data_IF_363204440942
#
_entry.id   IF_363204440942
#
_cell.length_a   1.000
_cell.length_b   1.000
_cell.length_c   1.000
_cell.angle_alpha   90.00
_cell.angle_beta   90.00
_cell.angle_gamma   90.00
#
_symmetry.space_group_name_H-M   'P 1'
#
loop_
_entity.id
_entity.type
_entity.pdbx_description
1 polymer ?
#
# COMPACT_ATOMS: atom_id res chain seq x y z
N UNK A 1 -8.92 11.65 24.59
CA UNK A 1 -7.65 12.32 24.79
C UNK A 1 -6.70 10.95 23.90
N UNK A 2 -6.16 11.49 23.15
CA UNK A 2 -5.19 10.59 21.95
C UNK A 2 -3.90 10.46 22.78
N UNK A 3 -3.20 9.09 23.26
CA UNK A 3 -2.06 8.70 23.42
C UNK A 3 -1.03 8.14 23.14
N UNK A 4 -0.94 8.55 21.87
CA UNK A 4 0.15 8.45 20.98
C UNK A 4 -0.04 9.47 19.61
N UNK A 5 1.23 9.78 19.42
CA UNK A 5 1.97 10.97 18.46
C UNK A 5 2.73 10.37 16.72
N UNK A 6 2.09 10.48 15.75
CA UNK A 6 2.77 10.15 14.58
C UNK A 6 3.11 11.51 13.61
N UNK A 7 4.04 11.61 13.43
CA UNK A 7 4.09 12.68 11.95
C UNK A 7 5.14 11.84 11.15
N UNK A 8 4.12 12.35 9.92
CA UNK A 8 4.27 11.98 8.70
C UNK A 8 5.71 12.39 7.52
N UNK A 9 6.18 12.27 6.85
CA UNK A 9 6.86 12.69 6.04
C UNK A 9 7.34 13.85 5.77
N UNK A 10 5.77 14.73 5.43
CA UNK A 10 5.39 16.10 5.37
C UNK A 10 5.25 16.92 6.52
N UNK A 11 5.39 16.63 7.66
CA UNK A 11 5.60 17.09 8.67
C UNK A 11 4.14 17.31 9.53
N UNK A 12 3.48 16.61 9.11
CA UNK A 12 1.79 16.37 10.02
C UNK A 12 1.51 15.71 10.83
N UNK A 13 1.60 16.42 12.11
CA UNK A 13 1.13 15.52 13.63
C UNK A 13 0.03 14.93 13.43
N UNK A 14 -0.25 13.47 13.43
CA UNK A 14 -1.65 12.83 13.95
C UNK A 14 -1.23 12.09 15.35
N UNK A 15 -2.32 12.57 16.38
CA UNK A 15 -2.50 11.99 17.77
C UNK A 15 -3.37 10.75 17.59
N UNK A 16 -3.49 9.82 17.95
CA UNK A 16 -4.11 8.38 17.99
C UNK A 16 -4.40 8.37 19.27
N UNK A 17 -5.29 6.88 19.03
CA UNK A 17 -5.53 6.43 20.49
C UNK A 17 -4.71 4.56 19.86
N UNK A 18 -4.34 4.49 21.30
CA UNK A 18 -3.27 2.92 20.98
C UNK A 18 -4.37 2.04 20.75
N UNK A 19 -5.55 1.99 21.71
CA UNK A 19 -6.02 0.19 21.22
C UNK A 19 -6.97 0.42 20.17
N UNK A 20 -6.56 1.81 19.69
CA UNK A 20 -7.52 1.40 18.10
C UNK A 20 -6.51 1.01 17.20
N UNK A 21 -5.44 1.40 17.08
CA UNK A 21 -3.76 0.91 16.07
C UNK A 21 -4.00 -0.71 16.53
N UNK A 22 -4.36 -1.01 17.50
CA UNK A 22 -3.57 -2.44 18.26
C UNK A 22 -5.20 -3.37 18.03
N UNK A 23 -6.17 -2.95 17.78
CA UNK A 23 -7.32 -3.48 17.60
C UNK A 23 -7.46 -3.34 15.83
N UNK A 24 -6.84 -2.66 15.00
CA UNK A 24 -6.75 -2.58 13.17
C UNK A 24 -5.79 -3.40 12.67
N UNK A 25 -4.69 -3.03 13.25
CA UNK A 25 -3.43 -3.24 12.89
C UNK A 25 -2.30 -4.19 13.55
N UNK A 26 -1.91 -5.04 12.70
CA UNK A 26 -0.47 -5.94 13.87
C UNK A 26 0.72 -5.23 13.16
N UNK A 27 0.72 -4.15 11.97
CA UNK A 27 2.04 -4.02 11.56
C UNK A 27 2.61 -2.39 12.65
N UNK A 28 1.63 -1.75 13.38
CA UNK A 28 2.20 -0.30 14.24
C UNK A 28 2.48 -0.74 15.79
N UNK A 29 3.53 -0.63 16.32
CA UNK A 29 4.26 -1.25 17.43
C UNK A 29 3.69 -1.12 18.72
N UNK A 30 3.26 -2.28 19.75
CA UNK A 30 2.61 -2.21 20.58
C UNK A 30 2.97 -1.27 21.69
N UNK A 31 1.65 -1.02 22.51
CA UNK A 31 1.48 0.29 23.64
C UNK A 31 2.92 -0.21 24.66
N UNK A 32 3.59 -1.39 24.30
CA UNK A 32 4.84 -1.86 25.74
C UNK A 32 5.72 -1.16 25.14
N UNK A 33 6.24 -0.35 24.14
CA UNK A 33 7.34 0.26 22.91
C UNK A 33 7.00 1.31 23.13
N UNK A 34 5.74 2.11 23.79
CA UNK A 34 5.58 3.51 24.06
C UNK A 34 5.11 3.54 26.00
N UNK A 35 6.56 4.36 26.22
CA UNK A 35 6.74 4.36 27.49
C UNK A 35 5.17 5.60 27.84
N UNK A 36 4.57 5.02 29.31
CA UNK A 36 3.15 5.95 29.55
C UNK A 36 3.55 7.60 29.40
N UNK A 37 3.17 8.16 29.02
CA UNK A 37 3.21 9.85 29.52
C UNK A 37 4.62 10.46 28.53
N UNK A 38 5.36 9.27 27.71
CA UNK A 38 6.41 10.18 26.93
C UNK A 38 5.34 11.00 25.54
N UNK A 39 5.88 11.78 25.28
CA UNK A 39 5.41 13.11 24.45
C UNK A 39 6.26 12.87 23.21
N UNK A 40 6.82 11.31 22.89
CA UNK A 40 7.55 11.03 21.96
C UNK A 40 6.51 10.67 20.53
N UNK A 41 7.45 12.00 19.58
CA UNK A 41 6.32 11.76 18.23
C UNK A 41 7.19 10.63 17.21
N UNK A 42 6.71 9.51 16.95
CA UNK A 42 6.93 8.48 16.11
C UNK A 42 6.73 9.00 14.88
N UNK A 43 8.32 8.78 14.03
CA UNK A 43 8.01 9.54 12.09
C UNK A 43 7.54 8.18 11.52
N UNK A 44 7.27 8.34 10.71
CA UNK A 44 6.20 7.75 9.44
C UNK A 44 6.69 8.38 8.21
N UNK A 45 6.91 7.21 7.68
CA UNK A 45 8.31 7.59 5.73
C UNK A 45 6.53 8.12 4.80
N UNK A 46 5.35 7.77 5.40
CA UNK A 46 4.64 7.69 4.33
C UNK A 46 3.87 10.03 4.23
N UNK A 47 3.13 10.50 3.29
CA UNK A 47 2.58 11.62 3.65
C UNK A 47 1.45 11.66 4.28
N UNK A 48 1.06 12.84 4.58
CA UNK A 48 -0.11 13.01 5.70
C UNK A 48 -1.27 12.84 4.89
N UNK A 49 -1.56 12.78 3.78
CA UNK A 49 -2.45 12.72 2.64
C UNK A 49 -3.21 10.69 2.63
N UNK A 50 -2.07 10.01 2.75
CA UNK A 50 -1.94 8.58 2.84
C UNK A 50 -2.25 8.26 4.07
N UNK A 51 -1.83 8.35 5.38
CA UNK A 51 -1.37 8.11 6.34
C UNK A 51 -3.45 9.01 7.13
N UNK A 52 -3.54 10.06 6.80
CA UNK A 52 -5.11 10.11 6.83
C UNK A 52 -6.39 8.96 6.34
N UNK A 53 -6.12 8.95 5.41
CA UNK A 53 -6.98 8.50 4.86
C UNK A 53 -6.84 6.23 5.56
N UNK A 54 -5.60 6.00 5.94
CA UNK A 54 -4.84 5.04 6.45
C UNK A 54 -5.76 5.09 7.85
N UNK A 55 -5.58 5.61 8.88
CA UNK A 55 -6.56 5.97 10.36
C UNK A 55 -7.62 6.34 10.15
N UNK A 56 -8.85 6.45 9.04
CA UNK A 56 -9.69 6.46 9.04
C UNK A 56 -10.58 4.84 9.15
N UNK A 57 -9.26 3.65 8.80
CA UNK A 57 -9.82 2.84 8.54
C UNK A 57 -9.07 1.75 10.30
N UNK A 58 -9.27 2.78 11.15
CA UNK A 58 -8.51 1.90 12.54
C UNK A 58 -9.83 3.15 13.64
N UNK A 59 -11.06 3.63 13.08
CA UNK A 59 -11.40 4.14 13.66
C UNK A 59 -13.21 3.90 13.33
N UNK A 60 -13.84 4.06 14.20
CA UNK A 60 -15.46 3.21 14.33
C UNK A 60 -15.88 4.85 13.50
N UNK A 61 -15.68 4.98 12.51
CA UNK A 61 -16.05 5.77 11.61
C UNK A 61 -16.76 5.00 9.89
N UNK A 62 -17.21 6.29 9.69
CA UNK A 62 -17.35 5.83 7.99
C UNK A 62 -16.29 5.69 7.57
N UNK A 63 -15.94 4.68 6.36
CA UNK A 63 -14.82 4.27 5.95
C UNK A 63 -14.47 5.41 4.87
N UNK A 64 -13.83 5.85 4.65
CA UNK A 64 -13.26 6.78 3.20
C UNK A 64 -13.86 6.40 1.37
N UNK A 65 -14.47 6.89 1.42
CA UNK A 65 -14.91 6.53 -0.14
C UNK A 65 -13.85 6.49 -1.71
N UNK A 66 -13.17 5.49 -1.78
CA UNK A 66 -11.80 5.71 -2.40
C UNK A 66 -12.37 5.29 -4.10
N UNK A 67 -13.85 5.25 -4.22
CA UNK A 67 -13.95 5.89 -5.79
C UNK A 67 -13.17 7.24 -6.20
N UNK A 68 -13.33 8.35 -5.36
CA UNK A 68 -13.19 9.56 -5.01
C UNK A 68 -11.67 10.12 -5.10
N UNK A 69 -10.68 9.20 -4.46
CA UNK A 69 -9.12 9.18 -4.56
C UNK A 69 -8.35 9.23 -5.94
N UNK A 70 -7.58 9.90 -6.22
CA UNK A 70 -6.93 8.97 -7.28
C UNK A 70 -5.81 8.48 -7.56
N UNK A 71 -5.39 7.99 -8.31
CA UNK A 71 -4.91 6.66 -8.47
C UNK A 71 -3.72 6.57 -7.51
N UNK A 72 -2.56 7.44 -7.67
CA UNK A 72 -1.38 7.32 -6.91
C UNK A 72 -1.53 7.53 -6.00
N UNK A 73 -2.71 8.45 -4.99
CA UNK A 73 -2.92 8.02 -3.30
C UNK A 73 -3.40 6.86 -3.35
N UNK A 74 -4.33 6.13 -3.82
CA UNK A 74 -4.38 4.87 -3.56
C UNK A 74 -3.53 4.14 -3.79
N UNK A 75 -2.68 3.97 -4.67
CA UNK A 75 -1.42 2.96 -4.68
C UNK A 75 -0.36 3.04 -3.28
N UNK A 76 -0.39 4.14 -2.92
CA UNK A 76 0.48 4.74 -1.64
C UNK A 76 -0.30 4.33 -0.41
N UNK A 77 -1.32 4.55 -0.44
CA UNK A 77 -2.30 3.80 0.56
C UNK A 77 -2.35 1.90 0.57
N UNK A 78 -2.52 1.90 -0.54
CA UNK A 78 -2.33 0.11 -0.48
C UNK A 78 -1.38 -0.41 0.24
N UNK A 79 -0.14 0.19 -0.55
CA UNK A 79 1.11 0.12 0.65
C UNK A 79 1.13 0.32 1.71
N UNK A 80 0.83 1.09 1.75
CA UNK A 80 0.73 1.54 3.75
C UNK A 80 -0.19 0.49 4.22
N UNK A 81 -1.14 0.41 3.88
CA UNK A 81 -2.00 -0.73 4.54
C UNK A 81 -1.28 -2.12 4.75
N UNK A 82 -1.13 -2.53 3.64
CA UNK A 82 0.14 -4.12 3.74
C UNK A 82 1.73 -3.89 4.58
N UNK A 83 1.99 -2.36 4.67
CA UNK A 83 3.40 -2.35 5.37
C UNK A 83 2.66 -2.44 7.28
N UNK A 84 1.65 -1.99 7.52
CA UNK A 84 1.11 -1.79 8.83
C UNK A 84 0.21 -2.99 8.84
N UNK A 85 -0.68 -3.53 7.91
CA UNK A 85 -1.22 -4.74 8.18
C UNK A 85 -2.48 -4.44 8.57
N UNK A 86 -3.25 -3.42 7.91
CA UNK A 86 -4.45 -3.01 8.12
C UNK A 86 -5.39 -3.94 7.28
N UNK A 87 -5.86 -4.80 8.07
CA UNK A 87 -6.82 -5.43 7.59
C UNK A 87 -7.94 -5.43 6.61
N UNK A 88 -8.72 -4.26 7.41
CA UNK A 88 -10.07 -3.69 6.93
C UNK A 88 -9.64 -2.93 5.24
N UNK A 89 -8.28 -2.39 5.43
CA UNK A 89 -7.84 -1.52 4.41
C UNK A 89 -7.21 -2.12 3.22
N UNK A 90 -6.36 -3.25 3.54
CA UNK A 90 -6.00 -4.19 2.61
C UNK A 90 -6.93 -4.55 1.66
N UNK A 91 -8.24 -5.27 2.23
CA UNK A 91 -9.00 -5.64 1.76
C UNK A 91 -9.87 -4.96 0.99
N UNK A 92 -10.14 -3.96 0.87
CA UNK A 92 -10.45 -3.11 0.16
C UNK A 92 -9.73 -2.17 -0.87
N UNK A 93 -8.34 -1.99 -0.73
CA UNK A 93 -7.10 -1.34 -1.15
C UNK A 93 -7.09 -2.40 -2.36
N UNK A 94 -7.15 -4.04 -2.27
CA UNK A 94 -6.86 -4.98 -3.22
C UNK A 94 -7.97 -5.00 -4.59
N UNK A 95 -9.36 -4.79 -3.73
CA UNK A 95 -10.15 -4.69 -4.55
C UNK A 95 -10.16 -3.38 -5.81
N UNK A 96 -10.03 -1.93 -5.63
CA UNK A 96 -9.39 -0.79 -6.17
C UNK A 96 -8.54 -1.05 -6.91
N UNK A 97 -7.41 -1.86 -6.67
CA UNK A 97 -6.22 -1.41 -7.18
C UNK A 97 -6.52 -2.33 -8.27
N UNK A 98 -7.48 -3.98 -8.28
CA UNK A 98 -7.71 -4.06 -9.68
C UNK A 98 -8.52 -3.94 -10.53
N UNK A 99 -9.26 -2.79 -10.21
CA UNK A 99 -10.57 -2.26 -10.90
C UNK A 99 -9.49 -1.10 -11.72
N UNK A 100 -8.22 -0.71 -11.00
CA UNK A 100 -7.50 0.39 -11.55
C UNK A 100 -6.44 -0.36 -12.82
N UNK A 101 -6.85 -1.15 -12.94
CA UNK A 101 -5.83 -2.31 -13.93
C UNK A 101 -5.53 -2.12 -15.43
N UNK A 102 -6.55 -1.58 -15.98
CA UNK A 102 -6.54 -0.85 -17.53
C UNK A 102 -5.54 0.34 -17.85
N UNK A 103 -5.78 1.53 -16.72
CA UNK A 103 -4.95 2.49 -16.86
C UNK A 103 -3.54 2.21 -15.73
N UNK A 104 -3.26 1.34 -15.26
CA UNK A 104 -2.29 1.59 -14.39
C UNK A 104 -1.66 0.00 -14.24
N UNK A 105 -1.32 -1.04 -15.25
CA UNK A 105 -1.23 -1.82 -15.13
C UNK A 105 0.16 -2.47 -14.51
N UNK A 106 1.54 -1.94 -14.51
CA UNK A 106 2.49 -2.02 -14.13
C UNK A 106 2.77 -1.46 -12.67
N UNK A 107 1.89 -0.89 -12.19
CA UNK A 107 1.76 -0.34 -10.78
C UNK A 107 1.14 -1.26 -10.10
N UNK A 108 -0.30 -1.95 -10.88
CA UNK A 108 -1.15 -3.12 -9.92
C UNK A 108 -0.49 -4.25 -10.28
N UNK A 109 0.52 -4.86 -11.19
CA UNK A 109 1.19 -5.91 -10.96
C UNK A 109 2.72 -5.77 -10.04
N UNK A 110 3.17 -4.80 -10.01
CA UNK A 110 4.22 -4.77 -8.94
C UNK A 110 3.49 -4.65 -7.19
N UNK A 111 2.24 -4.34 -7.17
CA UNK A 111 1.46 -4.16 -5.94
C UNK A 111 1.44 -5.65 -5.98
N UNK A 112 0.55 -6.42 -6.54
CA UNK A 112 0.20 -7.83 -6.53
C UNK A 112 1.57 -8.50 -6.38
N UNK A 113 2.52 -8.75 -7.11
CA UNK A 113 3.58 -9.25 -7.07
C UNK A 113 3.85 -9.44 -5.33
N UNK A 114 4.13 -8.08 -5.10
CA UNK A 114 5.05 -8.21 -4.06
C UNK A 114 4.00 -8.63 -2.44
N UNK A 115 2.72 -8.57 -2.70
CA UNK A 115 1.95 -8.63 -1.37
C UNK A 115 1.57 -10.54 -2.42
N UNK A 116 1.37 -11.05 -3.30
CA UNK A 116 1.34 -12.05 -3.30
C UNK A 116 -0.26 -12.33 -3.99
N UNK A 117 -0.89 -11.05 -4.50
CA UNK A 117 -2.13 -11.49 -4.89
C UNK A 117 -2.14 -11.95 -6.27
N UNK A 118 -1.93 -13.29 -6.14
CA UNK A 118 -1.71 -14.11 -7.77
C UNK A 118 -2.73 -13.67 -8.45
N UNK A 119 -4.09 -13.87 -8.52
CA UNK A 119 -5.16 -13.06 -8.97
C UNK A 119 -5.14 -12.25 -9.83
N UNK A 120 -4.59 -10.83 -9.25
CA UNK A 120 -4.84 -9.85 -9.55
C UNK A 120 -2.96 -9.67 -10.81
N UNK A 121 -2.47 -10.02 -10.07
CA UNK A 121 -0.94 -10.54 -11.05
C UNK A 121 -1.09 -11.41 -12.24
N UNK A 122 -1.87 -12.16 -12.28
CA UNK A 122 -2.23 -13.30 -13.85
C UNK A 122 -3.24 -12.34 -14.56
N UNK A 123 -3.87 -11.28 -14.13
CA UNK A 123 -4.89 -10.34 -14.87
C UNK A 123 -4.18 -9.19 -15.72
N UNK A 124 -2.92 -8.62 -14.64
CA UNK A 124 -1.93 -7.74 -14.73
C UNK A 124 -0.33 -7.99 -16.13
N UNK A 125 -0.41 -8.89 -15.44
CA UNK A 125 0.71 -9.30 -16.49
C UNK A 125 0.30 -9.22 -17.92
N UNK A 126 -0.50 -9.50 -18.52
CA UNK A 126 -0.44 -9.31 -20.14
C UNK A 126 -0.73 -7.63 -20.36
N UNK A 127 -1.27 -7.30 -19.51
CA UNK A 127 -0.82 -5.74 -20.02
C UNK A 127 0.04 -4.86 -20.12
N UNK A 128 1.01 -5.40 -19.28
CA UNK A 128 2.51 -4.85 -19.22
C UNK A 128 3.49 -5.38 -20.34
N UNK A 129 3.08 -6.59 -21.06
CA UNK A 129 3.78 -6.95 -22.18
C UNK A 129 4.01 -5.78 -23.37
N UNK A 130 2.91 -4.90 -23.30
CA UNK A 130 3.48 -4.27 -24.93
C UNK A 130 3.92 -2.92 -24.06
N UNK A 131 4.46 -2.76 -23.06
CA UNK A 131 5.11 -1.15 -22.21
C UNK A 131 6.31 -1.22 -22.78
N UNK A 132 7.23 -0.60 -22.99
CA UNK A 132 8.81 -0.06 -23.05
C UNK A 132 9.09 -0.81 -22.31
N UNK A 133 10.30 -1.86 -22.55
CA UNK A 133 11.17 -2.43 -21.80
C UNK A 133 11.86 -1.50 -20.63
N UNK A 134 11.91 -0.30 -21.03
CA UNK A 134 12.69 0.83 -20.22
C UNK A 134 11.90 1.19 -18.93
N UNK A 135 10.56 0.84 -19.26
CA UNK A 135 9.45 1.70 -18.86
C UNK A 135 9.28 0.54 -17.46
N UNK A 136 9.52 -0.71 -17.46
CA UNK A 136 9.07 -1.93 -16.96
C UNK A 136 10.17 -2.06 -16.06
N UNK A 137 11.79 -2.16 -17.03
CA UNK A 137 13.07 -1.86 -16.36
C UNK A 137 12.75 -1.00 -14.66
N UNK A 138 12.81 0.35 -14.97
CA UNK A 138 12.75 1.60 -14.15
C UNK A 138 11.72 1.47 -13.33
N UNK A 139 10.36 0.56 -13.09
CA UNK A 139 9.63 0.95 -12.24
C UNK A 139 9.50 -0.77 -11.60
N UNK A 140 9.58 -2.00 -12.36
CA UNK A 140 9.19 -2.76 -11.85
C UNK A 140 10.33 -3.13 -10.68
N UNK A 141 10.59 -4.14 -9.55
CA UNK A 141 11.58 -4.46 -8.52
C UNK A 141 11.96 -5.26 -8.98
N UNK A 142 13.46 -5.47 -8.69
CA UNK A 142 14.36 -5.95 -9.65
C UNK A 142 14.13 -7.58 -9.34
N UNK A 143 13.85 -8.07 -8.14
CA UNK A 143 13.45 -9.34 -7.73
C UNK A 143 12.99 -10.00 -9.04
N UNK A 144 11.65 -9.45 -9.75
CA UNK A 144 10.63 -9.92 -10.14
C UNK A 144 10.73 -9.71 -11.84
N UNK A 145 11.69 -8.90 -12.08
CA UNK A 145 12.32 -8.21 -13.74
C UNK A 145 12.17 -9.62 -14.19
N UNK A 146 12.99 -10.27 -14.18
CA UNK A 146 13.80 -11.72 -14.21
C UNK A 146 12.84 -12.36 -14.83
N UNK A 147 11.52 -13.17 -13.94
CA UNK A 147 10.54 -13.35 -14.51
C UNK A 147 9.21 -13.03 -15.14
N UNK A 148 9.41 -11.78 -15.16
CA UNK A 148 8.02 -10.82 -16.23
C UNK A 148 9.21 -11.35 -17.75
N UNK A 149 10.37 -10.94 -17.44
CA UNK A 149 11.21 -11.30 -18.99
C UNK A 149 11.04 -12.55 -19.76
N UNK A 150 10.94 -13.61 -18.46
CA UNK A 150 10.52 -14.93 -19.36
C UNK A 150 9.56 -15.59 -20.22
N UNK A 151 8.40 -14.65 -19.03
CA UNK A 151 6.87 -14.25 -19.51
C UNK A 151 6.88 -13.89 -21.04
N UNK A 152 7.33 -12.51 -21.00
CA UNK A 152 7.19 -11.91 -22.08
C UNK A 152 7.98 -12.19 -23.54
N UNK A 153 9.09 -12.29 -23.06
CA UNK A 153 9.70 -12.95 -23.98
C UNK A 153 9.91 -14.43 -24.63
N UNK A 154 8.98 -14.43 -25.95
CA UNK A 154 9.46 -16.02 -26.23
C UNK A 154 10.58 -16.45 -26.62
N UNK A 155 10.71 -17.81 -25.92
CA UNK A 155 11.86 -18.32 -26.11
C UNK A 155 11.77 -18.68 -27.72
N UNK A 156 13.42 -18.15 -28.57
CA UNK A 156 13.25 -18.63 -29.65
C UNK A 156 12.93 -19.97 -30.18
N UNK A 157 12.12 -20.37 -30.62
CA UNK A 157 11.94 -21.64 -31.38
C UNK A 157 12.79 -22.48 -32.09
N UNK A 158 13.40 -23.51 -31.54
CA UNK A 158 14.43 -24.81 -32.24
C UNK A 158 13.96 -25.00 -33.56
#
# INVERSE_FOLDING_TARGET
DADIAFRSSDQVIFRLHIKNLETHSDGFPPSAFCAPGSNEVVDLSEPAATLDLLFQYMYPWRQPDLNTVEFPLLADLSEAAEKYQVYSAMDICKIFMGNGLQDNALTVLNYAVRHGYRDIADEAAPLTVSLPLQEVGAHMHQMYLGSWVYTVVPSPSL
#
